data_IF_266893004712
#
_entry.id   IF_266893004712
#
_cell.length_a   1.000
_cell.length_b   1.000
_cell.length_c   1.000
_cell.angle_alpha   90.00
_cell.angle_beta   90.00
_cell.angle_gamma   90.00
#
_symmetry.space_group_name_H-M   'P 1'
#
loop_
_entity.id
_entity.type
_entity.pdbx_description
1 polymer ?
#
# COMPACT_ATOMS: atom_id res chain seq x y z
N UNK A 1 7.30 -81.51 -19.63
CA UNK A 1 6.64 -80.48 -20.66
C UNK A 1 6.18 -79.23 -19.45
N UNK A 2 6.46 -78.38 -19.20
CA UNK A 2 6.25 -77.62 -18.27
C UNK A 2 5.44 -76.76 -18.73
N UNK A 3 4.04 -76.33 -18.77
CA UNK A 3 3.23 -74.68 -19.27
C UNK A 3 3.13 -73.81 -17.93
N UNK A 4 4.12 -72.84 -18.09
CA UNK A 4 4.50 -71.55 -17.28
C UNK A 4 2.84 -71.44 -17.75
N UNK A 5 1.37 -70.20 -17.16
CA UNK A 5 0.39 -69.63 -17.10
C UNK A 5 0.88 -68.97 -15.80
N UNK A 6 1.42 -68.04 -16.33
CA UNK A 6 1.53 -66.44 -15.30
C UNK A 6 0.23 -65.79 -15.62
N UNK A 7 -0.76 -65.45 -14.71
CA UNK A 7 -1.69 -64.76 -15.18
C UNK A 7 -1.32 -63.75 -14.10
N UNK A 8 -1.32 -62.62 -14.67
CA UNK A 8 -0.80 -61.50 -14.60
C UNK A 8 -1.61 -60.83 -13.54
N UNK A 9 -1.23 -60.48 -11.95
CA UNK A 9 -1.94 -59.54 -11.10
C UNK A 9 -2.68 -57.91 -11.67
N UNK A 10 -3.70 -57.84 -11.24
CA UNK A 10 -4.09 -56.21 -10.95
C UNK A 10 -5.68 -56.37 -10.30
N UNK A 11 -5.69 -56.77 -9.01
CA UNK A 11 -6.43 -56.61 -8.59
C UNK A 11 -6.66 -55.36 -8.04
N UNK A 12 -7.76 -54.37 -9.27
CA UNK A 12 -7.89 -52.98 -8.50
C UNK A 12 -8.83 -53.22 -7.18
N UNK A 13 -8.22 -52.77 -6.35
CA UNK A 13 -8.80 -52.88 -4.45
C UNK A 13 -10.07 -51.55 -5.02
N UNK A 14 -11.16 -51.72 -5.31
CA UNK A 14 -12.20 -50.71 -5.33
C UNK A 14 -11.98 -50.78 -3.64
N UNK A 15 -11.53 -49.18 -3.17
CA UNK A 15 -11.33 -48.42 -1.55
C UNK A 15 -12.82 -47.93 -2.00
N UNK A 16 -13.69 -48.64 -1.31
CA UNK A 16 -14.93 -47.76 -1.08
C UNK A 16 -14.86 -46.32 -0.36
N UNK A 17 -15.19 -45.42 -1.00
CA UNK A 17 -14.75 -44.14 -0.58
C UNK A 17 -15.87 -44.05 0.66
N UNK A 18 -15.40 -44.53 1.99
CA UNK A 18 -16.69 -44.27 3.02
C UNK A 18 -17.15 -42.31 3.02
N UNK A 19 -18.64 -42.83 2.95
CA UNK A 19 -19.64 -41.26 2.79
C UNK A 19 -18.79 -40.82 3.81
N UNK A 20 -18.66 -39.12 3.43
CA UNK A 20 -17.31 -38.44 4.66
C UNK A 20 -18.94 -37.68 5.27
N UNK A 21 -18.97 -38.06 6.53
CA UNK A 21 -19.84 -37.46 7.46
C UNK A 21 -19.48 -35.95 7.69
N UNK A 22 -20.14 -34.91 6.31
CA UNK A 22 -20.05 -33.88 6.69
C UNK A 22 -21.11 -33.13 7.96
N UNK A 23 -21.85 -33.15 8.74
CA UNK A 23 -22.36 -33.36 9.57
C UNK A 23 -21.18 -33.04 10.76
N UNK A 24 -20.46 -34.51 11.27
CA UNK A 24 -19.34 -34.26 11.78
C UNK A 24 -18.03 -33.79 11.88
N UNK A 25 -17.84 -33.52 10.41
CA UNK A 25 -16.92 -32.50 9.93
C UNK A 25 -16.91 -31.74 10.06
N UNK A 26 -17.85 -30.72 10.11
CA UNK A 26 -18.30 -29.19 10.56
C UNK A 26 -18.43 -29.38 11.69
N UNK A 27 -18.66 -30.26 12.29
CA UNK A 27 -18.57 -29.80 14.05
C UNK A 27 -17.57 -29.24 14.36
N UNK A 28 -16.47 -30.58 13.84
CA UNK A 28 -15.34 -30.48 14.33
C UNK A 28 -14.69 -29.25 13.65
N UNK A 29 -15.12 -28.71 12.54
CA UNK A 29 -14.28 -27.18 11.96
C UNK A 29 -14.25 -26.46 12.65
N UNK A 30 -15.96 -26.10 13.40
CA UNK A 30 -16.46 -25.33 14.24
C UNK A 30 -15.58 -25.19 15.36
N UNK A 31 -15.26 -26.10 15.92
CA UNK A 31 -14.55 -26.32 17.49
C UNK A 31 -12.99 -25.76 16.83
N UNK A 32 -12.65 -26.30 15.49
CA UNK A 32 -11.49 -25.81 15.48
C UNK A 32 -11.10 -24.61 16.00
N UNK A 33 -12.06 -23.30 14.92
CA UNK A 33 -12.10 -22.19 14.27
C UNK A 33 -12.44 -21.36 15.27
N UNK A 34 -13.13 -21.88 16.45
CA UNK A 34 -13.54 -21.39 18.00
C UNK A 34 -12.56 -21.83 18.70
N UNK A 35 -12.14 -22.48 18.91
CA UNK A 35 -9.97 -22.61 19.29
C UNK A 35 -8.99 -21.74 19.06
N UNK A 36 -9.01 -21.40 17.63
CA UNK A 36 -8.06 -20.67 16.80
C UNK A 36 -8.80 -19.25 17.50
N UNK A 37 -9.57 -19.01 17.10
CA UNK A 37 -10.27 -17.68 17.68
C UNK A 37 -10.24 -17.03 19.24
N UNK A 38 -9.98 -18.10 19.89
CA UNK A 38 -10.18 -18.20 21.49
C UNK A 38 -8.15 -17.92 21.55
N UNK A 39 -7.27 -18.46 21.28
CA UNK A 39 -5.83 -18.53 20.74
C UNK A 39 -5.56 -17.30 20.05
N UNK A 40 -6.10 -16.75 19.07
CA UNK A 40 -5.77 -15.50 18.91
C UNK A 40 -5.78 -14.44 19.87
N UNK A 41 -6.88 -14.76 20.30
CA UNK A 41 -7.51 -13.44 21.18
C UNK A 41 -6.48 -13.37 22.52
N UNK A 42 -6.07 -14.82 22.30
CA UNK A 42 -5.43 -14.70 24.15
C UNK A 42 -3.69 -13.86 23.59
N UNK A 43 -3.46 -14.36 22.31
CA UNK A 43 -2.11 -14.03 21.72
C UNK A 43 -1.84 -12.07 21.46
N UNK A 44 -3.76 -12.26 21.20
CA UNK A 44 -3.62 -10.52 21.08
C UNK A 44 -3.40 -9.09 22.81
N UNK A 45 -4.15 -9.87 23.50
CA UNK A 45 -4.15 -10.04 25.36
C UNK A 45 -2.78 -9.47 25.62
N UNK A 46 -1.61 -11.01 25.01
CA UNK A 46 -0.19 -10.80 25.29
C UNK A 46 0.37 -9.76 24.96
N UNK A 47 0.01 -9.59 23.83
CA UNK A 47 0.56 -8.71 22.32
C UNK A 47 0.19 -6.90 23.17
N UNK A 48 -0.66 -6.94 23.54
CA UNK A 48 -1.43 -5.30 24.36
C UNK A 48 -0.18 -5.34 25.64
N UNK A 49 -0.30 -6.52 26.14
CA UNK A 49 0.91 -6.10 27.25
C UNK A 49 2.34 -6.06 27.36
N UNK A 50 3.01 -5.92 25.97
CA UNK A 50 4.21 -6.16 25.90
C UNK A 50 4.58 -4.56 25.50
N UNK A 51 5.49 -4.04 26.45
CA UNK A 51 5.60 -2.41 26.11
C UNK A 51 6.13 -2.39 25.20
N UNK A 52 5.83 -1.01 24.50
CA UNK A 52 5.94 -0.68 22.62
C UNK A 52 7.53 0.01 22.89
N UNK A 53 8.52 -0.45 22.17
CA UNK A 53 9.86 0.33 21.77
C UNK A 53 9.03 1.42 21.48
N UNK A 54 9.44 2.56 23.29
CA UNK A 54 9.67 3.69 22.57
C UNK A 54 11.22 4.24 21.38
N UNK A 55 10.76 5.19 20.14
CA UNK A 55 11.81 5.64 19.85
C UNK A 55 12.00 6.83 20.71
N UNK A 56 13.40 6.31 20.19
CA UNK A 56 14.41 7.57 21.39
C UNK A 56 13.72 8.93 20.83
N UNK A 57 13.44 9.96 21.99
CA UNK A 57 12.88 11.26 21.50
C UNK A 57 13.95 12.52 21.69
N UNK A 58 14.36 13.09 20.63
CA UNK A 58 15.01 13.95 20.47
C UNK A 58 15.60 14.97 21.42
N UNK A 59 16.24 15.36 21.96
CA UNK A 59 16.52 16.25 23.39
C UNK A 59 15.33 17.39 22.77
N UNK A 60 15.63 18.32 21.71
CA UNK A 60 14.99 19.13 20.99
C UNK A 60 13.21 19.35 21.24
N UNK A 61 12.72 18.39 21.75
CA UNK A 61 11.08 17.51 21.86
C UNK A 61 11.15 17.42 23.04
N UNK A 62 11.85 16.99 23.95
CA UNK A 62 12.08 16.53 25.37
C UNK A 62 10.40 16.63 26.23
N UNK A 63 10.82 18.61 26.20
CA UNK A 63 9.40 19.10 26.84
C UNK A 63 8.48 19.83 26.11
N UNK A 64 8.44 19.54 24.95
CA UNK A 64 6.76 19.36 24.00
C UNK A 64 5.68 18.65 24.49
N UNK A 65 4.76 19.04 25.06
CA UNK A 65 3.87 17.60 25.46
C UNK A 65 3.16 17.63 23.82
N UNK A 66 2.44 16.06 23.98
CA UNK A 66 2.07 16.10 22.54
C UNK A 66 0.34 16.61 22.77
N UNK A 67 -0.43 17.11 21.93
CA UNK A 67 -1.74 17.69 21.82
C UNK A 67 -2.58 16.78 21.97
N UNK A 68 -2.10 15.40 22.18
CA UNK A 68 -2.98 14.05 22.19
C UNK A 68 -2.94 13.63 23.76
N UNK A 69 -1.74 13.49 24.07
CA UNK A 69 -2.15 13.09 25.32
C UNK A 69 -2.39 14.42 26.22
N UNK A 70 -3.32 15.83 25.73
CA UNK A 70 -3.81 16.51 26.53
C UNK A 70 -4.65 16.29 26.15
N UNK A 71 -5.28 15.94 24.93
CA UNK A 71 -6.72 15.68 24.94
C UNK A 71 -7.02 14.17 25.53
N UNK A 72 -6.54 13.53 26.04
CA UNK A 72 -6.41 11.78 26.49
C UNK A 72 -6.46 12.26 28.12
N UNK A 73 -5.92 13.20 28.55
CA UNK A 73 -5.91 13.58 29.95
C UNK A 73 -7.20 14.30 30.37
N UNK A 74 -7.86 15.01 29.54
CA UNK A 74 -9.13 16.07 29.71
C UNK A 74 -10.15 14.87 29.76
N UNK A 75 -11.34 14.38 30.88
CA UNK A 75 -11.97 13.87 31.30
C UNK A 75 -13.07 14.00 29.91
N UNK A 76 -13.40 12.23 29.59
CA UNK A 76 -14.52 12.58 28.53
C UNK A 76 -15.37 13.72 28.72
N UNK A 77 -16.10 14.11 27.98
CA UNK A 77 -17.28 14.86 27.91
C UNK A 77 -18.83 14.01 28.25
N UNK A 78 -19.58 14.50 29.15
CA UNK A 78 -20.37 13.71 30.16
C UNK A 78 -21.28 13.27 28.69
N UNK A 79 -21.34 11.84 29.11
CA UNK A 79 -22.52 11.04 27.97
C UNK A 79 -23.79 11.98 27.52
N UNK A 80 -24.07 12.49 26.33
CA UNK A 80 -25.43 13.37 25.89
C UNK A 80 -26.74 12.69 26.34
N UNK A 81 -27.52 13.60 27.08
CA UNK A 81 -28.62 13.27 27.47
C UNK A 81 -29.19 12.29 26.23
N UNK A 82 -30.16 11.65 26.46
CA UNK A 82 -30.85 10.72 25.32
C UNK A 82 -31.47 11.28 24.61
N UNK A 83 -32.15 12.18 25.13
CA UNK A 83 -33.46 13.05 24.38
C UNK A 83 -32.37 13.76 23.43
N UNK A 84 -31.19 14.19 23.12
CA UNK A 84 -30.47 14.61 21.95
C UNK A 84 -30.25 13.68 20.52
N UNK A 85 -30.23 12.23 21.40
CA UNK A 85 -30.00 11.19 20.42
C UNK A 85 -31.17 11.08 19.37
N UNK A 86 -32.30 11.25 20.14
CA UNK A 86 -33.49 10.89 18.81
C UNK A 86 -34.14 11.74 17.48
N UNK A 87 -33.31 13.20 17.70
CA UNK A 87 -33.14 14.09 16.47
C UNK A 87 -31.62 13.90 15.76
N UNK A 88 -31.17 13.09 16.32
CA UNK A 88 -29.73 13.01 15.23
C UNK A 88 -30.15 11.59 14.31
N UNK A 89 -30.87 10.90 14.77
CA UNK A 89 -31.01 9.13 14.29
C UNK A 89 -31.69 9.83 13.16
N UNK A 90 -32.19 10.48 12.47
CA UNK A 90 -32.81 10.87 11.50
C UNK A 90 -32.40 11.87 10.07
N UNK A 91 -31.38 12.81 11.18
CA UNK A 91 -31.13 13.75 10.61
C UNK A 91 -29.71 13.57 9.11
N UNK A 92 -29.09 11.58 9.42
CA UNK A 92 -28.22 11.43 8.77
C UNK A 92 -28.64 10.97 7.41
N UNK A 93 -28.91 11.92 6.25
CA UNK A 93 -29.28 11.86 4.71
C UNK A 93 -27.69 11.21 4.36
N UNK A 94 -27.46 9.97 3.82
CA UNK A 94 -26.63 9.55 3.16
C UNK A 94 -25.13 9.04 3.94
N UNK A 95 -25.52 8.20 4.65
CA UNK A 95 -24.32 6.87 4.73
C UNK A 95 -25.24 5.68 5.05
N UNK A 96 -24.64 4.17 4.68
CA UNK A 96 -25.73 3.15 5.21
C UNK A 96 -25.42 3.23 6.70
N UNK A 97 -26.82 3.02 7.41
CA UNK A 97 -26.44 2.03 8.75
C UNK A 97 -26.15 0.84 8.18
N UNK A 98 -25.25 0.27 9.29
CA UNK A 98 -25.34 -1.25 9.62
C UNK A 98 -26.69 -2.23 9.78
N UNK A 99 -26.76 -2.79 8.52
CA UNK A 99 -27.76 -3.77 9.10
C UNK A 99 -28.01 -4.28 10.07
N UNK A 100 -28.76 -3.58 11.18
CA UNK A 100 -29.09 -4.24 12.68
C UNK A 100 -29.88 -5.65 12.38
N UNK A 101 -28.88 -6.64 12.77
CA UNK A 101 -29.63 -7.97 12.46
C UNK A 101 -31.14 -7.63 12.96
N UNK A 102 -32.18 -8.46 12.17
CA UNK A 102 -33.81 -8.23 11.75
C UNK A 102 -33.78 -9.28 13.56
N UNK A 103 -34.84 -8.69 14.67
CA UNK A 103 -35.10 -9.34 15.61
C UNK A 103 -35.47 -10.91 15.13
N UNK A 104 -35.04 -11.81 15.98
CA UNK A 104 -35.50 -12.96 15.66
C UNK A 104 -37.53 -12.61 15.08
N UNK A 105 -38.17 -13.92 14.42
CA UNK A 105 -39.26 -13.88 14.51
C UNK A 105 -40.14 -14.07 16.12
N UNK A 106 -39.99 -13.72 16.91
CA UNK A 106 -40.72 -13.61 18.16
C UNK A 106 -42.27 -14.01 17.90
N UNK A 107 -43.07 -14.48 18.59
CA UNK A 107 -44.41 -14.93 18.25
C UNK A 107 -45.36 -13.27 18.89
N UNK A 108 -45.61 -12.53 17.16
CA UNK A 108 -46.68 -11.13 17.56
C UNK A 108 -47.76 -11.57 18.46
N UNK A 109 -48.07 -10.41 19.15
CA UNK A 109 -49.09 -10.61 19.82
C UNK A 109 -50.41 -10.92 18.84
N UNK A 110 -51.39 -11.55 18.95
CA UNK A 110 -52.62 -11.83 18.32
C UNK A 110 -53.29 -10.33 18.61
N UNK A 111 -52.70 -9.67 17.75
CA UNK A 111 -53.93 -8.19 17.26
C UNK A 111 -54.72 -8.96 16.58
N UNK A 112 -55.95 -8.52 17.17
CA UNK A 112 -56.63 -9.39 16.26
C UNK A 112 -57.09 -8.85 14.67
N UNK A 113 -57.41 -9.90 14.17
CA UNK A 113 -57.24 -9.40 12.83
C UNK A 113 -58.63 -8.74 12.51
N UNK A 114 -58.23 -7.32 12.69
CA UNK A 114 -59.25 -6.43 11.61
C UNK A 114 -59.27 -6.87 10.32
N UNK A 115 -60.24 -7.48 9.67
CA UNK A 115 -60.37 -7.80 8.37
C UNK A 115 -60.59 -6.38 7.84
N UNK A 116 -59.49 -6.37 7.11
CA UNK A 116 -59.71 -5.02 6.63
C UNK A 116 -60.49 -5.75 5.14
N UNK A 117 -61.70 -5.48 5.16
CA UNK A 117 -62.13 -6.05 3.53
C UNK A 117 -61.70 -5.26 2.21
N UNK A 118 -60.73 -5.98 2.00
CA UNK A 118 -59.76 -5.54 0.99
C UNK A 118 -61.23 -5.54 -0.16
N UNK A 119 -61.54 -5.35 -0.70
CA UNK A 119 -62.55 -5.20 -1.85
C UNK A 119 -61.13 -5.99 -3.08
N UNK A 120 -61.41 -7.07 -3.27
CA UNK A 120 -60.83 -7.65 -4.27
C UNK A 120 -61.55 -7.37 -5.52
N UNK A 121 -60.48 -6.43 -6.64
CA UNK A 121 -61.22 -6.34 -7.73
C UNK A 121 -61.95 -7.80 -8.45
N UNK A 122 -63.26 -8.35 -8.67
CA UNK A 122 -63.67 -9.44 -8.93
C UNK A 122 -62.82 -10.14 -10.85
N UNK A 123 -62.03 -9.05 -10.81
CA UNK A 123 -61.79 -9.08 -12.33
C UNK A 123 -59.92 -9.24 -12.66
N UNK A 124 -59.07 -9.19 -11.28
CA UNK A 124 -58.08 -9.98 -11.39
C UNK A 124 -58.02 -11.10 -11.73
N UNK A 125 -57.41 -11.26 -12.93
CA UNK A 125 -56.52 -12.73 -13.04
C UNK A 125 -55.42 -12.82 -12.66
N UNK A 126 -55.36 -13.49 -11.34
CA UNK A 126 -54.48 -13.97 -10.67
C UNK A 126 -53.67 -14.94 -11.48
N UNK A 127 -53.96 -15.85 -12.22
CA UNK A 127 -53.06 -16.68 -12.77
C UNK A 127 -52.46 -15.51 -14.23
N UNK A 128 -52.76 -15.20 -15.23
CA UNK A 128 -51.92 -14.38 -15.82
C UNK A 128 -50.76 -13.15 -14.89
N UNK A 129 -51.51 -12.82 -13.78
CA UNK A 129 -50.39 -12.25 -13.08
C UNK A 129 -49.33 -12.49 -12.58
N UNK A 130 -49.35 -13.76 -12.13
CA UNK A 130 -48.54 -14.50 -11.34
C UNK A 130 -47.57 -15.06 -12.43
N UNK A 131 -48.45 -15.68 -13.89
CA UNK A 131 -47.91 -15.86 -15.01
C UNK A 131 -46.51 -15.09 -15.35
N UNK A 132 -47.34 -13.69 -15.43
CA UNK A 132 -46.25 -12.17 -15.84
C UNK A 132 -45.30 -11.70 -14.99
N UNK A 133 -45.15 -12.19 -13.43
CA UNK A 133 -44.53 -11.60 -12.60
C UNK A 133 -43.27 -12.92 -12.35
N UNK A 134 -43.47 -14.24 -12.44
CA UNK A 134 -42.53 -15.28 -12.54
C UNK A 134 -41.87 -15.15 -13.75
N UNK A 135 -42.12 -14.55 -14.94
CA UNK A 135 -41.06 -14.48 -15.94
C UNK A 135 -40.43 -13.55 -15.81
N UNK A 136 -40.46 -12.32 -15.09
CA UNK A 136 -39.86 -11.08 -14.43
C UNK A 136 -38.84 -11.43 -13.70
N UNK A 137 -38.80 -12.30 -13.24
CA UNK A 137 -37.78 -13.04 -11.67
C UNK A 137 -36.71 -13.66 -12.20
N UNK A 138 -35.89 -12.67 -12.79
CA UNK A 138 -34.13 -13.06 -13.07
C UNK A 138 -33.80 -13.31 -11.78
N UNK A 139 -33.35 -14.96 -11.66
CA UNK A 139 -32.71 -15.71 -10.18
C UNK A 139 -31.17 -15.15 -10.27
N UNK A 140 -31.50 -14.08 -9.30
CA UNK A 140 -29.96 -13.48 -8.69
C UNK A 140 -29.23 -14.50 -8.07
N UNK A 141 -27.90 -14.47 -8.88
CA UNK A 141 -26.81 -14.93 -8.64
C UNK A 141 -26.65 -14.60 -7.35
N UNK A 142 -26.32 -15.54 -6.11
CA UNK A 142 -25.97 -15.47 -4.89
C UNK A 142 -24.28 -14.06 -5.01
N UNK A 143 -25.14 -13.45 -3.93
CA UNK A 143 -23.65 -12.52 -3.73
C UNK A 143 -22.28 -12.86 -3.91
N UNK A 144 -22.02 -14.10 -2.78
CA UNK A 144 -20.81 -14.62 -3.36
C UNK A 144 -20.35 -15.18 -4.59
N UNK A 145 -21.08 -15.64 -5.49
CA UNK A 145 -20.45 -16.15 -6.59
C UNK A 145 -19.91 -14.91 -7.32
N UNK A 146 -20.91 -13.96 -7.74
CA UNK A 146 -20.45 -12.19 -8.07
C UNK A 146 -19.34 -11.83 -7.21
N UNK A 147 -19.30 -12.00 -6.27
CA UNK A 147 -17.97 -11.42 -5.77
C UNK A 147 -16.49 -11.77 -6.34
N UNK A 148 -16.51 -13.53 -6.66
CA UNK A 148 -15.29 -13.79 -7.04
C UNK A 148 -15.22 -13.77 -8.09
N UNK A 149 -16.33 -13.67 -9.03
CA UNK A 149 -16.25 -13.23 -10.71
C UNK A 149 -15.51 -11.41 -10.40
N UNK A 150 -15.88 -10.88 -9.61
CA UNK A 150 -15.59 -9.44 -9.54
C UNK A 150 -13.79 -9.64 -9.30
N UNK A 151 -13.74 -10.29 -8.31
CA UNK A 151 -12.55 -10.41 -7.94
C UNK A 151 -11.37 -11.14 -8.91
N UNK A 152 -11.59 -11.83 -9.73
CA UNK A 152 -10.88 -12.51 -11.21
C UNK A 152 -10.64 -11.25 -12.08
N UNK A 153 -11.92 -10.66 -12.19
CA UNK A 153 -12.16 -9.59 -13.43
C UNK A 153 -11.27 -8.42 -12.98
N UNK A 154 -10.98 -8.11 -11.56
CA UNK A 154 -9.88 -7.25 -11.34
C UNK A 154 -9.00 -7.64 -11.27
N UNK A 155 -8.44 -9.06 -11.03
CA UNK A 155 -6.97 -9.33 -11.32
C UNK A 155 -6.30 -9.41 -12.41
N UNK A 156 -7.80 -9.71 -13.63
CA UNK A 156 -7.27 -9.92 -15.03
C UNK A 156 -6.96 -8.31 -15.29
N UNK A 157 -7.53 -7.55 -15.18
CA UNK A 157 -7.36 -6.00 -15.67
C UNK A 157 -5.90 -5.71 -15.28
N UNK A 158 -6.13 -5.86 -13.92
CA UNK A 158 -4.26 -5.52 -13.20
C UNK A 158 -3.36 -6.06 -14.15
N UNK A 159 -3.57 -7.20 -14.30
CA UNK A 159 -2.47 -8.37 -15.26
C UNK A 159 -2.09 -7.36 -16.89
N UNK A 160 -3.40 -7.27 -17.36
CA UNK A 160 -3.65 -6.87 -18.52
C UNK A 160 -2.96 -5.18 -18.88
N UNK A 161 -3.02 -4.62 -17.45
CA UNK A 161 -2.68 -2.94 -17.58
C UNK A 161 -0.74 -2.84 -17.06
N UNK A 162 -0.29 -4.49 -16.44
CA UNK A 162 0.73 -3.83 -16.10
C UNK A 162 2.02 -4.28 -16.91
N UNK A 163 2.61 -3.46 -17.39
CA UNK A 163 4.05 -3.54 -18.53
C UNK A 163 5.01 -4.31 -17.70
N UNK A 164 5.58 -5.11 -18.07
CA UNK A 164 6.56 -6.19 -17.81
C UNK A 164 7.55 -5.82 -18.34
N UNK A 165 8.72 -5.51 -17.32
CA UNK A 165 9.95 -5.15 -17.97
C UNK A 165 10.41 -3.49 -17.80
N UNK A 166 9.41 -2.96 -17.78
CA UNK A 166 9.76 -1.77 -17.53
C UNK A 166 9.93 -1.01 -16.08
N UNK A 167 11.32 -0.24 -15.90
CA UNK A 167 11.90 0.25 -15.15
C UNK A 167 10.81 1.11 -14.63
N UNK A 168 10.45 0.94 -12.83
CA UNK A 168 9.55 1.80 -12.02
C UNK A 168 9.94 3.53 -12.50
N UNK A 169 9.02 4.50 -12.31
CA UNK A 169 9.64 5.55 -12.62
C UNK A 169 10.72 6.43 -11.55
N UNK A 170 10.45 6.21 -10.26
CA UNK A 170 11.48 6.05 -9.19
C UNK A 170 12.87 5.79 -8.75
N UNK A 171 13.20 4.27 -10.10
CA UNK A 171 14.44 4.23 -10.00
C UNK A 171 15.06 5.22 -11.44
N UNK A 172 14.49 5.19 -12.43
CA UNK A 172 14.39 6.09 -13.36
C UNK A 172 14.99 7.99 -12.69
N UNK A 173 14.23 7.93 -11.94
CA UNK A 173 14.27 9.94 -11.20
C UNK A 173 15.42 9.39 -10.31
N UNK A 174 15.77 8.17 -9.46
CA UNK A 174 16.59 7.65 -9.09
C UNK A 174 18.05 8.02 -9.45
N UNK A 175 18.34 7.53 -10.48
CA UNK A 175 19.25 7.18 -11.90
C UNK A 175 19.82 8.69 -12.37
N UNK A 176 18.95 9.56 -12.07
CA UNK A 176 19.21 10.97 -12.58
C UNK A 176 19.44 11.87 -11.52
N UNK A 177 19.25 11.74 -10.09
CA UNK A 177 20.02 12.13 -9.06
C UNK A 177 21.16 11.97 -8.86
N UNK A 178 22.00 10.41 -9.25
CA UNK A 178 22.91 9.99 -9.17
C UNK A 178 23.92 10.70 -9.90
N UNK A 179 22.96 10.74 -11.61
CA UNK A 179 24.11 11.36 -12.41
C UNK A 179 24.40 12.96 -11.82
N UNK A 180 23.30 13.67 -11.26
CA UNK A 180 24.08 14.98 -11.12
C UNK A 180 24.46 14.97 -9.96
N UNK A 181 24.40 13.86 -8.92
CA UNK A 181 25.25 14.23 -7.23
C UNK A 181 26.34 13.98 -8.15
N UNK A 182 27.04 13.15 -8.91
CA UNK A 182 28.29 12.79 -9.39
C UNK A 182 28.78 13.97 -10.32
N UNK A 183 28.18 14.77 -11.01
CA UNK A 183 28.29 15.90 -11.76
C UNK A 183 28.75 16.66 -10.84
N UNK A 184 28.09 17.28 -9.85
CA UNK A 184 28.51 18.13 -8.74
C UNK A 184 29.70 17.38 -7.94
N UNK A 185 30.24 16.25 -7.59
CA UNK A 185 30.77 15.70 -7.03
C UNK A 185 32.37 16.02 -7.64
N UNK A 186 32.23 16.05 -9.09
CA UNK A 186 33.30 15.74 -9.72
C UNK A 186 33.91 17.55 -9.87
N UNK A 187 32.67 18.10 -9.98
CA UNK A 187 32.88 19.77 -10.29
C UNK A 187 33.75 20.68 -9.17
N UNK A 188 33.12 19.28 -7.79
CA UNK A 188 33.74 20.12 -6.54
C UNK A 188 34.82 19.63 -6.23
N UNK A 189 35.65 18.16 -7.11
CA UNK A 189 36.40 17.95 -6.52
C UNK A 189 37.78 18.52 -7.00
N UNK A 190 38.97 19.30 -6.07
CA UNK A 190 39.82 19.49 -6.96
C UNK A 190 41.05 18.93 -7.45
N UNK A 191 41.41 19.19 -8.39
CA UNK A 191 42.50 18.97 -9.14
C UNK A 191 43.53 18.40 -8.63
N UNK A 192 43.71 16.67 -8.20
CA UNK A 192 44.69 16.21 -7.98
C UNK A 192 46.03 16.89 -8.05
N UNK A 193 46.84 16.97 -8.99
CA UNK A 193 47.96 17.55 -9.19
C UNK A 193 47.93 18.99 -8.73
N UNK A 194 47.06 20.18 -8.40
CA UNK A 194 47.32 21.04 -7.68
C UNK A 194 47.24 20.85 -6.26
N UNK A 195 48.38 21.86 -5.75
CA UNK A 195 48.08 21.89 -4.30
C UNK A 195 47.41 22.82 -3.34
N UNK A 196 46.81 22.28 -2.21
CA UNK A 196 46.09 23.41 -2.03
C UNK A 196 46.27 25.15 -1.60
N UNK A 197 45.16 25.50 -2.30
CA UNK A 197 45.48 27.21 -2.58
C UNK A 197 46.11 27.84 -3.60
N UNK A 198 46.51 26.61 -4.27
CA UNK A 198 46.69 27.14 -5.64
C UNK A 198 45.78 26.72 -6.63
N UNK A 199 45.81 27.60 -7.46
CA UNK A 199 44.59 27.11 -8.66
C UNK A 199 45.42 27.75 -10.11
N UNK A 200 45.71 26.46 -11.39
CA UNK A 200 46.17 26.50 -12.43
C UNK A 200 45.69 28.30 -13.50
N UNK A 201 47.20 28.93 -13.79
CA UNK A 201 46.52 30.07 -14.55
C UNK A 201 46.03 29.68 -15.84
N UNK A 202 45.02 30.26 -16.35
CA UNK A 202 44.19 30.36 -18.06
C UNK A 202 44.77 30.26 -18.97
N UNK A 203 45.09 29.32 -20.18
CA UNK A 203 46.41 28.83 -20.92
C UNK A 203 46.65 30.71 -21.64
N UNK A 204 45.58 31.35 -21.40
CA UNK A 204 45.43 33.07 -22.34
C UNK A 204 46.29 33.91 -21.81
N UNK A 205 46.11 33.93 -19.94
CA UNK A 205 47.18 34.52 -19.52
C UNK A 205 48.48 34.42 -18.96
N UNK A 206 48.88 32.95 -19.10
CA UNK A 206 49.94 32.26 -19.35
C UNK A 206 50.84 32.58 -20.40
N UNK A 207 50.17 32.59 -21.74
CA UNK A 207 50.89 33.67 -22.82
C UNK A 207 51.06 34.80 -22.72
N UNK A 208 49.90 35.54 -22.64
CA UNK A 208 50.55 37.15 -22.17
C UNK A 208 51.44 37.30 -21.12
N UNK A 209 51.49 36.54 -20.10
CA UNK A 209 52.96 36.71 -19.31
C UNK A 209 53.92 35.74 -20.18
N UNK A 210 54.34 34.91 -20.28
CA UNK A 210 55.10 34.62 -21.22
C UNK A 210 55.89 35.77 -21.99
N UNK A 211 54.48 36.23 -23.04
CA UNK A 211 55.22 37.66 -23.86
C UNK A 211 55.67 37.85 -23.40
N UNK A 212 55.33 38.93 -22.32
CA UNK A 212 55.94 40.11 -21.48
C UNK A 212 57.01 39.73 -21.03
N UNK A 213 57.06 38.67 -20.19
CA UNK A 213 59.00 37.91 -20.06
C UNK A 213 59.88 37.81 -21.22
N UNK A 214 59.23 37.88 -22.39
CA UNK A 214 60.44 37.59 -23.29
C UNK A 214 60.52 39.20 -23.97
N UNK A 215 60.10 39.93 -23.82
CA UNK A 215 59.89 41.16 -23.89
C UNK A 215 60.77 41.72 -23.02
N UNK A 216 60.31 41.45 -21.56
CA UNK A 216 61.46 42.36 -21.09
C UNK A 216 62.81 41.66 -20.84
N UNK A 217 62.91 40.09 -21.27
CA UNK A 217 64.16 39.53 -20.95
C UNK A 217 65.23 40.46 -22.25
N UNK A 218 64.71 40.40 -23.16
CA UNK A 218 65.33 40.91 -24.72
C UNK A 218 65.86 42.42 -24.32
N UNK A 219 64.73 43.23 -23.44
CA UNK A 219 65.10 44.92 -23.23
C UNK A 219 66.35 44.57 -22.47
N UNK A 220 66.47 43.67 -20.77
CA UNK A 220 67.58 43.27 -20.42
C UNK A 220 68.88 43.49 -21.11
N UNK A 221 68.77 42.22 -21.76
CA UNK A 221 70.21 41.91 -22.96
C UNK A 221 70.32 42.83 -23.57
N UNK A 222 69.13 44.03 -24.08
CA UNK A 222 70.14 45.01 -25.12
C UNK A 222 70.90 45.95 -23.74
N UNK A 223 70.48 46.14 -22.71
CA UNK A 223 70.53 47.68 -21.93
C UNK A 223 72.13 47.10 -21.03
N UNK A 224 72.21 45.34 -20.86
CA UNK A 224 72.90 45.29 -20.08
C UNK A 224 74.21 44.77 -21.33
N UNK A 225 74.14 44.56 -22.64
CA UNK A 225 74.95 44.56 -23.83
C UNK A 225 75.61 46.31 -24.08
N UNK A 226 74.36 47.09 -24.05
CA UNK A 226 75.25 48.24 -23.97
C UNK A 226 76.26 48.82 -23.02
N UNK A 227 75.80 48.47 -21.73
CA UNK A 227 76.63 48.49 -20.60
C UNK A 227 77.83 47.98 -20.77
N UNK A 228 78.18 46.85 -21.43
CA UNK A 228 79.27 46.42 -21.68
C UNK A 228 80.40 46.65 -22.57
N UNK A 229 80.07 47.59 -23.96
CA UNK A 229 80.29 48.28 -24.63
C UNK A 229 81.05 49.62 -24.49
N UNK A 230 80.29 50.33 -24.14
CA UNK A 230 80.57 51.14 -23.21
C UNK A 230 82.10 51.46 -22.21
N UNK A 231 81.41 50.17 -21.45
CA UNK A 231 82.71 50.49 -20.29
C UNK A 231 84.63 49.73 -21.17
N UNK A 232 83.93 49.18 -22.50
CA UNK A 232 85.21 48.83 -23.12
C UNK A 232 85.76 49.92 -24.19
N UNK A 233 85.44 50.76 -23.92
CA UNK A 233 85.67 52.18 -24.70
C UNK A 233 86.50 53.65 -24.35
N UNK A 234 86.15 53.15 -23.26
CA UNK A 234 87.12 53.93 -21.78
C UNK A 234 88.29 53.63 -21.44
#
# INVERSE_FOLDING_TARGET
>A
METLNRTCGYAFICAEKEEKDFSNENVKKMRQVQALNRRRKKEEELGKQKPVKVLPQSEKYREVPSKVTEKLKHSPPPPRPSSANYLRAHSRTGAMKFRGRSPSPGPRPNSAATEVDVEIPESVNFIAHNARLTKKYRQQRPPSSVALEVTEEKKNQKLKNHKTGEIPNYLKARQKQWEKDEEERIRNTPDPDMPPGHRMMPTDERLKTLQIMAESKSLIYLNTGLYVVVKRAG
#
